data_IF_939268922010
#
_entry.id   IF_939268922010
#
_cell.length_a   1.000
_cell.length_b   1.000
_cell.length_c   1.000
_cell.angle_alpha   90.00
_cell.angle_beta   90.00
_cell.angle_gamma   90.00
#
_symmetry.space_group_name_H-M   'P 1'
#
loop_
_entity.id
_entity.type
_entity.pdbx_description
1 polymer ?
#
# COMPACT_ATOMS: atom_id res chain seq x y z
N UNK A 1 24.94 33.19 -50.92
CA UNK A 1 26.07 33.16 -49.78
C UNK A 1 25.62 33.88 -48.35
N UNK A 2 24.76 34.93 -48.45
CA UNK A 2 24.41 35.34 -47.06
C UNK A 2 23.46 34.73 -46.44
N UNK A 3 22.09 34.12 -47.00
CA UNK A 3 21.14 33.38 -46.04
C UNK A 3 22.12 32.06 -45.94
N UNK A 4 22.93 31.63 -46.29
CA UNK A 4 23.30 30.32 -45.70
C UNK A 4 24.42 30.36 -44.47
N UNK A 5 25.25 31.25 -44.67
CA UNK A 5 26.05 31.74 -43.36
C UNK A 5 25.22 32.23 -42.37
N UNK A 6 24.02 32.98 -42.38
CA UNK A 6 23.21 32.83 -41.39
C UNK A 6 22.41 31.41 -40.85
N UNK A 7 22.14 30.54 -41.99
CA UNK A 7 21.50 29.63 -41.33
C UNK A 7 22.68 28.51 -40.58
N UNK A 8 24.01 28.50 -40.89
CA UNK A 8 25.32 28.28 -40.59
C UNK A 8 25.36 28.51 -39.11
N UNK A 9 24.91 29.90 -38.80
CA UNK A 9 25.76 30.56 -37.27
C UNK A 9 24.45 29.70 -36.82
N UNK A 10 23.28 29.92 -37.35
CA UNK A 10 22.24 29.29 -35.92
C UNK A 10 22.41 28.02 -35.85
N UNK A 11 22.79 26.80 -36.58
CA UNK A 11 23.32 25.59 -36.27
C UNK A 11 24.33 25.91 -35.55
N UNK A 12 25.71 26.01 -36.03
CA UNK A 12 26.37 26.53 -34.91
C UNK A 12 26.06 26.39 -33.19
N UNK A 13 25.49 28.09 -33.14
CA UNK A 13 24.81 28.13 -31.83
C UNK A 13 24.31 27.02 -31.00
N UNK A 14 22.67 26.59 -31.67
CA UNK A 14 22.03 25.67 -31.51
C UNK A 14 22.78 24.18 -31.02
N UNK A 15 23.98 23.88 -31.70
CA UNK A 15 25.07 23.08 -31.30
C UNK A 15 25.39 23.24 -30.28
N UNK A 16 25.91 24.79 -29.81
CA UNK A 16 27.09 25.07 -28.76
C UNK A 16 25.86 24.91 -27.08
N UNK A 17 24.83 25.34 -27.66
CA UNK A 17 23.76 25.02 -26.46
C UNK A 17 23.07 23.56 -26.05
N UNK A 18 23.12 22.84 -26.24
CA UNK A 18 23.18 21.21 -26.53
C UNK A 18 24.47 20.80 -25.95
N UNK A 19 25.24 21.14 -25.67
CA UNK A 19 26.48 20.75 -24.72
C UNK A 19 26.20 21.29 -23.17
N UNK A 20 25.01 22.29 -22.72
CA UNK A 20 25.32 22.52 -21.65
C UNK A 20 24.20 22.10 -21.13
N UNK A 21 23.15 20.24 -20.94
CA UNK A 21 22.54 20.06 -20.39
C UNK A 21 22.67 19.78 -19.09
N UNK A 22 23.06 20.17 -17.59
CA UNK A 22 22.79 19.91 -16.48
C UNK A 22 22.33 18.43 -15.95
N UNK A 23 22.71 17.32 -16.39
CA UNK A 23 22.37 16.23 -16.17
C UNK A 23 23.49 15.86 -14.54
N UNK A 24 21.75 15.37 -13.91
CA UNK A 24 22.02 15.45 -12.53
C UNK A 24 22.52 13.89 -12.44
N UNK A 25 23.34 13.23 -12.17
CA UNK A 25 24.20 11.87 -11.76
C UNK A 25 22.97 11.42 -10.97
N UNK A 26 22.61 9.77 -11.28
CA UNK A 26 21.39 9.01 -10.24
C UNK A 26 21.87 9.20 -9.47
N UNK A 27 21.36 8.90 -7.98
CA UNK A 27 21.72 8.94 -6.58
C UNK A 27 22.35 7.35 -6.45
N UNK A 28 24.11 6.80 -6.51
CA UNK A 28 24.56 5.37 -6.08
C UNK A 28 23.67 5.28 -4.94
N UNK A 29 23.53 3.80 -4.65
CA UNK A 29 22.73 3.38 -3.72
C UNK A 29 23.89 2.48 -2.83
N UNK A 30 24.22 2.69 -2.23
CA UNK A 30 25.31 2.25 -0.82
C UNK A 30 25.07 1.07 -0.05
N UNK A 31 24.15 0.47 -0.08
CA UNK A 31 23.43 -1.03 -0.08
C UNK A 31 24.29 -1.83 -0.65
N UNK A 32 25.13 -2.80 0.55
CA UNK A 32 25.40 -4.22 0.06
C UNK A 32 24.05 -5.33 0.03
N UNK A 33 23.47 -5.50 -1.15
CA UNK A 33 22.39 -6.49 -1.04
C UNK A 33 23.33 -7.95 -0.65
N UNK A 34 22.73 -8.78 0.22
CA UNK A 34 23.23 -10.35 0.25
C UNK A 34 22.68 -10.87 -0.85
N UNK A 35 23.54 -11.72 -1.56
CA UNK A 35 22.99 -12.44 -2.42
C UNK A 35 21.65 -14.34 -2.12
N UNK A 36 21.87 -13.95 -0.54
CA UNK A 36 21.41 -15.55 -0.20
C UNK A 36 20.69 -14.76 1.14
N UNK A 37 19.52 -15.72 1.18
CA UNK A 37 18.70 -15.49 2.81
C UNK A 37 19.89 -16.17 3.77
N UNK A 38 19.22 -15.67 4.91
CA UNK A 38 19.65 -16.53 6.44
C UNK A 38 19.79 -17.94 6.24
N UNK A 39 18.10 -18.33 5.92
CA UNK A 39 17.39 -19.33 5.83
C UNK A 39 16.91 -19.71 4.58
N UNK A 40 17.44 -21.30 3.96
CA UNK A 40 17.02 -21.59 2.82
C UNK A 40 15.86 -22.50 2.43
N UNK A 41 14.45 -21.75 2.88
CA UNK A 41 13.22 -22.14 3.15
C UNK A 41 12.28 -21.02 1.98
N UNK A 42 11.15 -21.58 1.36
CA UNK A 42 10.42 -20.64 0.44
C UNK A 42 9.61 -20.94 -0.58
N UNK A 43 8.72 -20.60 -1.54
CA UNK A 43 8.39 -21.25 -2.76
C UNK A 43 9.12 -20.91 -4.07
N UNK A 44 9.28 -22.25 -4.78
CA UNK A 44 10.29 -22.64 -5.95
C UNK A 44 9.46 -22.05 -7.24
N UNK A 45 8.56 -21.53 -7.21
CA UNK A 45 7.58 -20.90 -7.90
C UNK A 45 8.17 -19.72 -8.28
N UNK A 46 7.78 -19.23 -9.27
CA UNK A 46 7.39 -17.52 -9.04
C UNK A 46 6.16 -17.37 -8.36
N UNK A 47 6.07 -16.51 -7.49
CA UNK A 47 5.35 -16.46 -6.85
C UNK A 47 4.06 -16.02 -8.19
N UNK A 48 2.36 -16.42 -7.86
CA UNK A 48 1.57 -15.99 -8.75
C UNK A 48 0.59 -14.95 -8.22
N UNK A 49 -0.06 -13.72 -9.25
CA UNK A 49 -0.92 -12.92 -8.31
C UNK A 49 -2.09 -13.40 -7.98
N UNK A 50 -2.25 -14.77 -8.30
CA UNK A 50 -3.92 -15.45 -7.23
C UNK A 50 -2.71 -16.12 -6.08
N UNK A 51 -1.56 -16.16 -5.35
CA UNK A 51 -0.94 -16.96 -4.57
C UNK A 51 -2.21 -17.63 -3.54
N UNK A 52 -3.32 -17.20 -3.13
CA UNK A 52 -4.69 -17.18 -2.12
C UNK A 52 -4.95 -18.79 -2.90
N UNK A 53 -5.31 -18.92 -4.26
CA UNK A 53 -5.55 -20.42 -4.57
C UNK A 53 -4.77 -21.40 -3.97
N UNK A 54 -3.47 -20.82 -3.64
CA UNK A 54 -3.11 -22.68 -3.33
C UNK A 54 -3.46 -22.74 -1.88
N UNK A 55 -4.28 -22.26 -1.16
CA UNK A 55 -4.80 -22.79 0.16
C UNK A 55 -5.74 -23.91 -0.18
N UNK A 56 -6.49 -23.65 -1.51
CA UNK A 56 -7.53 -24.68 -1.79
C UNK A 56 -8.98 -24.30 -1.13
N UNK A 57 -9.07 -23.25 -0.49
CA UNK A 57 -10.10 -22.57 0.00
C UNK A 57 -11.16 -21.97 -1.52
N UNK A 58 -12.32 -22.38 -2.15
CA UNK A 58 -13.52 -21.71 -2.75
C UNK A 58 -13.60 -20.16 -1.94
N UNK A 59 -13.97 -20.16 -0.91
CA UNK A 59 -14.69 -19.51 -0.56
C UNK A 59 -13.55 -18.02 -0.02
N UNK A 60 -12.40 -18.65 0.69
CA UNK A 60 -11.60 -17.54 0.18
C UNK A 60 -10.99 -17.06 -0.53
N UNK A 61 -11.13 -17.81 -1.72
CA UNK A 61 -10.93 -17.04 -3.35
C UNK A 61 -12.23 -16.00 -3.45
N UNK A 62 -13.71 -16.08 -3.01
CA UNK A 62 -14.33 -15.16 -3.80
C UNK A 62 -14.28 -14.19 -2.20
N UNK A 63 -13.72 -14.14 -1.36
CA UNK A 63 -13.29 -13.10 -0.37
C UNK A 63 -12.73 -12.12 -0.90
N UNK A 64 -11.48 -12.76 -1.45
CA UNK A 64 -10.26 -11.79 -1.94
C UNK A 64 -10.73 -11.44 -3.22
N UNK A 65 -11.19 -11.92 -3.97
CA UNK A 65 -11.61 -11.69 -5.12
C UNK A 65 -12.73 -10.10 -5.32
N UNK A 66 -13.62 -10.31 -4.12
CA UNK A 66 -14.71 -9.70 -4.19
C UNK A 66 -13.62 -8.16 -3.32
N UNK A 67 -13.21 -8.39 -2.27
CA UNK A 67 -12.14 -7.37 -1.64
C UNK A 67 -11.05 -6.64 -2.78
N UNK A 68 -10.76 -7.19 -3.43
CA UNK A 68 -9.60 -6.44 -4.62
C UNK A 68 -10.45 -5.50 -5.67
N UNK A 69 -12.27 -6.39 -5.66
CA UNK A 69 -13.00 -5.15 -6.86
C UNK A 69 -13.64 -4.09 -5.32
N UNK A 70 -14.35 -4.49 -4.28
CA UNK A 70 -15.11 -3.54 -3.38
C UNK A 70 -14.11 -2.84 -2.62
N UNK A 71 -13.72 -3.00 -2.00
CA UNK A 71 -12.67 -2.30 -0.72
C UNK A 71 -12.60 -1.09 -1.55
N UNK A 72 -12.76 -0.24 -0.44
CA UNK A 72 -12.22 1.45 -0.50
C UNK A 72 -11.40 1.64 -0.20
N UNK A 73 -10.76 1.57 0.18
CA UNK A 73 -8.99 1.48 0.40
C UNK A 73 -8.34 1.32 -1.05
N UNK A 74 -8.64 0.41 -1.85
CA UNK A 74 -8.25 -0.12 -3.27
C UNK A 74 -8.68 1.20 -4.00
N UNK A 75 -10.13 1.36 -4.42
CA UNK A 75 -10.76 2.00 -4.83
C UNK A 75 -10.37 3.62 -4.76
N UNK A 76 -9.77 3.89 -3.42
CA UNK A 76 -9.68 5.35 -3.19
C UNK A 76 -7.43 5.18 -3.84
N UNK A 77 -6.93 4.35 -3.85
CA UNK A 77 -5.40 4.22 -4.44
C UNK A 77 -5.75 3.83 -6.05
N UNK A 78 -6.84 3.08 -6.54
CA UNK A 78 -7.11 3.52 -8.36
C UNK A 78 -7.51 5.20 -8.91
N UNK A 79 -7.89 5.79 -7.77
CA UNK A 79 -8.66 7.18 -7.68
C UNK A 79 -7.11 7.97 -8.02
N UNK A 80 -6.19 7.62 -7.03
CA UNK A 80 -5.18 8.54 -6.59
C UNK A 80 -4.39 8.40 -7.86
N UNK A 81 -4.13 7.18 -8.70
CA UNK A 81 -3.17 6.87 -9.91
C UNK A 81 -4.00 7.62 -10.95
N UNK A 82 -5.16 7.92 -10.93
CA UNK A 82 -5.99 8.67 -11.85
C UNK A 82 -5.89 10.44 -11.66
N UNK A 83 -5.69 10.83 -10.39
CA UNK A 83 -5.28 11.86 -10.24
C UNK A 83 -3.94 12.40 -10.53
N UNK A 84 -2.81 11.28 -10.53
CA UNK A 84 -1.38 11.66 -11.12
C UNK A 84 -1.12 11.51 -12.39
N UNK A 85 -2.27 10.68 -12.93
CA UNK A 85 -2.09 10.88 -14.38
C UNK A 85 -2.66 12.38 -15.01
N UNK A 86 -3.68 12.53 -14.29
CA UNK A 86 -4.26 14.09 -14.65
C UNK A 86 -3.12 15.28 -14.18
N UNK A 87 -1.98 15.21 -13.39
CA UNK A 87 -1.26 15.81 -12.89
C UNK A 87 0.45 15.53 -14.01
N UNK A 88 0.86 14.82 -14.56
CA UNK A 88 1.17 14.10 -15.18
C UNK A 88 0.67 15.46 -17.24
N UNK A 89 -0.99 14.76 -17.16
CA UNK A 89 -0.88 15.75 -18.54
C UNK A 89 -1.03 17.57 -18.27
N UNK A 90 -1.36 17.45 -17.04
CA UNK A 90 -1.16 19.26 -16.60
C UNK A 90 0.43 19.64 -16.82
N UNK A 91 1.24 19.25 -16.46
CA UNK A 91 2.84 19.19 -16.46
C UNK A 91 3.11 19.41 -17.75
N UNK A 92 3.08 18.13 -18.79
CA UNK A 92 3.01 18.12 -20.35
C UNK A 92 2.33 19.18 -20.79
N UNK A 93 1.25 19.52 -20.53
CA UNK A 93 0.33 20.80 -21.01
C UNK A 93 1.14 22.30 -20.74
N UNK A 94 2.15 21.87 -19.60
CA UNK A 94 2.89 23.59 -19.74
C UNK A 94 3.62 23.66 -20.49
N UNK A 95 4.36 22.35 -20.61
CA UNK A 95 4.93 22.58 -22.29
C UNK A 95 4.67 23.09 -23.70
N UNK A 96 3.54 23.52 -23.84
CA UNK A 96 2.58 23.83 -24.78
C UNK A 96 2.42 25.63 -24.63
N UNK A 97 2.67 26.73 -25.59
CA UNK A 97 2.20 28.06 -25.78
C UNK A 97 1.27 28.10 -25.36
N UNK A 98 0.53 28.72 -24.08
CA UNK A 98 -0.66 29.37 -23.59
C UNK A 98 -1.12 30.43 -24.61
N UNK A 99 -2.05 30.47 -24.86
CA UNK A 99 -2.87 31.20 -26.05
C UNK A 99 -4.48 32.05 -25.25
N UNK A 100 -3.88 33.48 -24.69
CA UNK A 100 -4.53 34.05 -23.50
C UNK A 100 -5.53 35.36 -24.44
N UNK A 101 -6.98 35.32 -24.30
CA UNK A 101 -7.97 36.72 -24.88
C UNK A 101 -8.06 37.28 -24.08
N UNK A 102 -8.44 38.27 -23.79
CA UNK A 102 -8.87 39.04 -23.11
C UNK A 102 -9.60 40.46 -23.46
N UNK A 103 -10.73 41.00 -22.88
CA UNK A 103 -11.33 42.20 -23.20
C UNK A 103 -11.37 43.63 -22.17
N UNK A 104 -11.08 44.34 -22.27
CA UNK A 104 -11.65 45.04 -20.87
C UNK A 104 -11.71 46.76 -21.47
N UNK A 105 -12.62 47.27 -20.96
CA UNK A 105 -13.34 48.25 -21.11
C UNK A 105 -13.35 49.29 -19.96
N UNK A 106 -12.53 50.36 -20.14
CA UNK A 106 -12.52 51.63 -19.37
C UNK A 106 -12.84 52.56 -19.67
N UNK A 107 -13.14 53.28 -18.83
CA UNK A 107 -13.64 55.16 -18.94
C UNK A 107 -13.29 55.78 -17.90
N UNK A 108 -12.22 56.95 -18.40
CA UNK A 108 -11.73 57.77 -17.67
C UNK A 108 -11.91 59.20 -17.97
N UNK A 109 -11.53 59.99 -16.97
CA UNK A 109 -11.29 61.43 -17.35
C UNK A 109 -10.01 61.88 -17.48
N UNK A 110 -9.73 62.44 -18.90
CA UNK A 110 -7.87 63.40 -18.71
C UNK A 110 -8.26 64.64 -18.84
N UNK A 111 -7.32 65.06 -18.76
CA UNK A 111 -7.20 66.80 -19.00
C UNK A 111 -6.22 66.50 -20.31
N UNK A 112 -6.96 67.54 -21.44
CA UNK A 112 -6.68 67.99 -22.76
C UNK A 112 -5.01 68.43 -22.54
N UNK A 113 -4.29 68.16 -23.25
CA UNK A 113 -2.58 68.82 -23.38
C UNK A 113 -3.00 70.05 -24.09
N UNK A 114 -3.53 70.06 -25.04
CA UNK A 114 -4.18 71.49 -25.97
C UNK A 114 -5.28 72.10 -24.99
N UNK A 115 -6.28 72.38 -24.49
CA UNK A 115 -6.74 72.83 -23.96
C UNK A 115 -6.83 73.19 -22.41
N UNK A 116 -6.23 72.11 -21.70
CA UNK A 116 -6.02 72.27 -19.89
C UNK A 116 -7.54 71.88 -19.64
N UNK A 117 -8.73 71.57 -20.39
CA UNK A 117 -9.50 71.07 -20.06
C UNK A 117 -10.08 69.43 -19.36
N UNK A 118 -10.81 69.22 -18.68
CA UNK A 118 -11.09 67.68 -18.47
C UNK A 118 -11.97 67.25 -19.34
N UNK A 119 -11.72 66.11 -20.33
CA UNK A 119 -12.23 65.51 -20.95
C UNK A 119 -12.91 64.06 -20.73
N UNK A 120 -13.96 63.14 -21.03
CA UNK A 120 -14.30 62.24 -20.85
C UNK A 120 -13.72 60.95 -22.02
N UNK A 121 -13.33 60.01 -22.14
CA UNK A 121 -12.67 59.08 -22.61
C UNK A 121 -12.99 57.70 -22.08
N UNK A 122 -13.40 56.87 -23.33
CA UNK A 122 -13.82 55.41 -23.59
C UNK A 122 -12.94 54.78 -24.08
N UNK A 123 -11.92 53.84 -23.32
CA UNK A 123 -11.31 52.99 -24.62
C UNK A 123 -11.86 51.48 -24.26
N UNK A 124 -12.06 50.72 -25.23
CA UNK A 124 -11.98 49.47 -25.66
C UNK A 124 -10.59 48.98 -25.99
N UNK A 125 -10.18 47.85 -25.16
CA UNK A 125 -9.41 47.23 -25.67
C UNK A 125 -9.41 44.98 -25.59
N UNK A 126 -9.00 44.94 -27.16
CA UNK A 126 -8.89 43.48 -27.26
C UNK A 126 -7.53 43.12 -27.00
N UNK A 127 -7.04 41.92 -26.11
CA UNK A 127 -5.66 41.71 -26.52
C UNK A 127 -5.92 39.83 -26.15
N UNK A 128 -5.22 39.50 -27.23
CA UNK A 128 -4.67 38.21 -27.62
C UNK A 128 -3.24 37.89 -27.33
N UNK A 129 -2.53 37.19 -26.67
CA UNK A 129 -1.74 36.77 -26.34
C UNK A 129 -0.92 35.55 -26.33
N UNK A 130 -0.12 34.90 -26.86
CA UNK A 130 0.38 33.53 -26.85
C UNK A 130 1.77 34.07 -25.77
N UNK A 131 2.29 32.98 -24.96
CA UNK A 131 3.28 32.67 -24.29
C UNK A 131 3.64 31.37 -24.68
N UNK A 132 5.41 31.41 -24.65
CA UNK A 132 5.84 29.96 -24.59
C UNK A 132 7.38 30.65 -23.99
N UNK A 133 7.32 29.50 -23.31
CA UNK A 133 8.68 29.53 -22.53
C UNK A 133 9.96 28.32 -22.67
N UNK A 134 10.80 28.54 -23.62
CA UNK A 134 11.74 27.48 -24.42
C UNK A 134 12.50 27.14 -23.21
N UNK A 135 12.04 25.70 -23.11
CA UNK A 135 12.92 24.70 -22.05
C UNK A 135 14.29 24.92 -22.74
N UNK A 136 15.37 24.99 -22.64
CA UNK A 136 17.05 25.38 -23.28
C UNK A 136 17.55 24.13 -22.21
N UNK A 137 17.23 24.30 -21.10
CA UNK A 137 17.94 23.40 -20.10
C UNK A 137 17.28 22.33 -19.18
N UNK A 138 16.14 22.36 -19.80
CA UNK A 138 15.83 20.51 -19.41
C UNK A 138 14.95 21.23 -18.45
N UNK A 139 14.60 22.22 -17.61
CA UNK A 139 13.96 22.63 -16.65
C UNK A 139 12.36 22.30 -16.55
N UNK A 140 11.64 21.99 -17.79
CA UNK A 140 10.60 21.73 -17.68
C UNK A 140 10.02 20.28 -18.05
N UNK A 141 11.44 19.87 -18.81
CA UNK A 141 11.99 18.48 -19.16
C UNK A 141 11.66 17.25 -17.61
N UNK A 142 12.49 18.22 -16.85
CA UNK A 142 13.05 17.16 -16.03
C UNK A 142 11.25 17.22 -14.64
N UNK A 143 10.89 18.22 -14.50
CA UNK A 143 9.55 18.65 -13.97
C UNK A 143 8.28 17.56 -14.59
N UNK A 144 8.35 17.27 -16.02
CA UNK A 144 7.92 16.56 -16.45
C UNK A 144 8.42 14.66 -16.07
N UNK A 145 9.51 14.35 -16.45
CA UNK A 145 10.15 13.46 -15.49
C UNK A 145 9.48 13.10 -14.55
N UNK A 146 9.64 13.79 -13.54
CA UNK A 146 9.50 13.95 -12.20
C UNK A 146 8.04 13.59 -12.35
N UNK A 147 7.30 13.92 -12.84
CA UNK A 147 5.75 13.80 -12.36
C UNK A 147 5.83 12.40 -12.93
N UNK A 148 6.27 12.01 -14.48
CA UNK A 148 6.34 10.69 -14.55
C UNK A 148 6.72 9.63 -14.04
N UNK A 149 7.99 9.56 -13.39
CA UNK A 149 8.38 8.67 -11.90
C UNK A 149 7.31 8.73 -11.12
N UNK A 150 6.56 10.30 -10.35
CA UNK A 150 5.53 10.41 -9.51
C UNK A 150 4.25 8.91 -9.82
N UNK A 151 4.18 9.60 -10.76
CA UNK A 151 2.99 8.52 -11.43
C UNK A 151 3.15 6.98 -11.26
N UNK A 152 4.29 6.74 -11.88
CA UNK A 152 4.74 5.06 -11.41
C UNK A 152 5.15 4.71 -10.41
N UNK A 153 5.20 5.45 -9.50
CA UNK A 153 5.13 5.32 -8.28
C UNK A 153 3.83 5.29 -7.00
N UNK A 154 3.14 5.96 -7.85
CA UNK A 154 1.42 5.60 -7.72
C UNK A 154 0.75 4.35 -7.47
N UNK A 155 1.18 4.16 -9.05
CA UNK A 155 0.93 2.54 -9.51
C UNK A 155 1.05 1.23 -8.91
N UNK A 156 2.58 1.30 -8.12
CA UNK A 156 3.56 0.79 -7.42
C UNK A 156 2.48 0.61 -6.19
N UNK A 157 2.42 1.55 -5.50
CA UNK A 157 1.49 1.78 -4.26
C UNK A 157 0.29 1.80 -4.44
N UNK A 158 -0.58 1.43 -5.48
CA UNK A 158 -1.60 0.93 -5.50
C UNK A 158 -1.58 -0.57 -5.92
N UNK A 159 -0.86 -1.46 -6.20
CA UNK A 159 -0.59 -2.64 -6.07
C UNK A 159 -0.23 -3.00 -4.77
N UNK A 160 0.96 -2.18 -4.11
CA UNK A 160 1.30 -2.59 -3.08
C UNK A 160 -0.49 -2.71 -1.57
N UNK A 161 -1.10 -1.45 -1.95
CA UNK A 161 -2.40 -1.82 -1.43
C UNK A 161 -3.25 -2.91 -1.91
N UNK A 162 -3.50 -3.28 -3.11
CA UNK A 162 -4.01 -4.54 -3.26
C UNK A 162 -3.70 -5.77 -2.27
N UNK A 163 -2.34 -5.72 -2.69
CA UNK A 163 -1.59 -7.10 -1.68
C UNK A 163 -1.55 -7.05 -0.66
N UNK A 164 -1.91 -6.01 0.19
CA UNK A 164 -1.78 -5.76 2.09
C UNK A 164 -3.69 -6.56 1.83
N UNK A 165 -4.31 -5.68 1.54
CA UNK A 165 -5.69 -5.87 1.14
C UNK A 165 -6.15 -7.63 0.93
N UNK A 166 -5.47 -8.28 -0.38
CA UNK A 166 -5.50 -9.45 0.06
C UNK A 166 -4.85 -10.57 0.85
N UNK A 167 -3.81 -9.98 1.58
CA UNK A 167 -3.22 -10.94 2.30
C UNK A 167 -4.11 -10.76 3.52
N UNK A 168 -4.83 -9.27 4.05
CA UNK A 168 -5.48 -9.31 5.26
C UNK A 168 -6.71 -10.23 5.40
N UNK A 169 -7.19 -10.25 3.81
CA UNK A 169 -8.32 -10.83 4.01
C UNK A 169 -8.11 -12.37 4.40
N UNK A 170 -7.49 -12.98 3.27
CA UNK A 170 -6.63 -14.20 3.91
C UNK A 170 -6.63 -14.70 5.52
N UNK A 171 -5.47 -13.83 6.04
CA UNK A 171 -5.33 -13.80 7.70
C UNK A 171 -6.19 -13.68 7.96
N UNK A 172 -7.54 -12.76 7.99
CA UNK A 172 -9.15 -12.68 8.56
C UNK A 172 -9.67 -13.86 8.70
N UNK A 173 -9.47 -14.84 7.21
CA UNK A 173 -10.64 -15.62 6.91
C UNK A 173 -9.92 -16.68 7.76
N UNK A 174 -8.62 -17.07 8.04
CA UNK A 174 -8.14 -18.33 8.79
C UNK A 174 -7.73 -17.68 9.90
N UNK A 175 -8.04 -16.61 10.66
CA UNK A 175 -8.29 -16.20 11.99
C UNK A 175 -10.02 -16.54 12.17
N UNK A 176 -10.95 -16.49 11.63
CA UNK A 176 -12.52 -17.08 11.75
C UNK A 176 -12.68 -18.53 11.74
N UNK A 177 -11.95 -19.08 10.76
CA UNK A 177 -12.05 -20.28 10.72
C UNK A 177 -11.47 -21.24 11.71
N UNK A 178 -10.39 -20.55 12.56
CA UNK A 178 -9.32 -20.87 13.78
C UNK A 178 -10.52 -21.03 15.11
N UNK A 179 -10.88 -19.44 14.73
CA UNK A 179 -12.09 -19.21 16.06
C UNK A 179 -13.20 -20.29 16.50
N UNK A 180 -14.04 -20.90 15.05
CA UNK A 180 -15.06 -21.65 14.75
C UNK A 180 -14.18 -22.84 15.05
N UNK A 181 -12.90 -23.52 14.89
CA UNK A 181 -12.63 -24.65 15.80
C UNK A 181 -12.39 -24.87 17.31
N UNK A 182 -12.14 -23.81 17.47
CA UNK A 182 -11.99 -23.49 18.88
C UNK A 182 -13.40 -23.48 19.71
N UNK A 183 -14.68 -22.98 18.92
CA UNK A 183 -15.92 -23.02 19.48
C UNK A 183 -16.27 -24.70 19.36
N UNK A 184 -15.97 -25.34 18.18
CA UNK A 184 -16.21 -26.38 18.10
C UNK A 184 -15.80 -27.21 19.09
N UNK A 185 -14.36 -27.39 19.08
CA UNK A 185 -13.80 -28.03 20.82
C UNK A 185 -14.21 -27.23 21.77
N UNK A 186 -14.48 -26.44 22.35
CA UNK A 186 -15.32 -25.51 22.97
C UNK A 186 -16.06 -26.57 23.61
N UNK A 187 -17.30 -26.26 22.32
CA UNK A 187 -18.91 -26.78 22.79
C UNK A 187 -18.76 -28.74 23.08
N UNK A 188 -17.26 -29.33 22.08
CA UNK A 188 -17.97 -30.57 22.47
C UNK A 188 -17.18 -30.99 23.97
N UNK A 189 -16.27 -30.03 24.30
CA UNK A 189 -15.67 -29.98 26.03
C UNK A 189 -16.68 -29.87 27.07
N UNK A 190 -17.69 -28.75 26.89
CA UNK A 190 -18.86 -28.30 27.62
C UNK A 190 -20.01 -29.67 27.26
N UNK A 191 -20.15 -30.30 26.78
CA UNK A 191 -20.85 -31.35 26.44
C UNK A 191 -20.00 -32.38 27.08
N UNK A 192 -19.32 -32.86 27.12
CA UNK A 192 -18.56 -33.86 27.91
C UNK A 192 -18.02 -33.59 29.51
N UNK A 193 -18.17 -32.09 29.87
CA UNK A 193 -18.15 -31.96 31.27
C UNK A 193 -19.27 -31.89 31.47
N UNK A 194 -20.57 -31.64 31.18
CA UNK A 194 -21.65 -32.00 31.46
C UNK A 194 -22.56 -33.15 32.00
N UNK A 195 -21.60 -34.20 30.90
CA UNK A 195 -22.34 -35.30 31.38
C UNK A 195 -21.18 -36.45 32.27
N UNK A 196 -19.92 -35.77 33.02
CA UNK A 196 -19.55 -35.96 33.84
C UNK A 196 -20.05 -35.54 35.25
N UNK A 197 -20.62 -34.02 34.95
CA UNK A 197 -21.45 -33.29 36.24
C UNK A 197 -22.42 -33.97 36.49
N UNK A 198 -23.58 -34.69 35.83
CA UNK A 198 -24.82 -35.39 35.37
C UNK A 198 -24.27 -36.88 36.16
N UNK A 199 -23.07 -37.30 35.97
CA UNK A 199 -22.78 -38.58 37.18
C UNK A 199 -22.16 -38.46 38.20
N UNK A 200 -21.49 -37.27 38.57
CA UNK A 200 -20.82 -37.15 39.75
C UNK A 200 -22.44 -36.05 40.43
N UNK A 201 -23.20 -35.58 40.21
CA UNK A 201 -24.40 -35.47 40.88
C UNK A 201 -25.25 -36.77 41.28
N UNK A 202 -25.46 -37.38 40.48
CA UNK A 202 -25.81 -38.62 40.61
C UNK A 202 -25.52 -40.04 41.84
N UNK A 203 -23.84 -39.93 41.90
CA UNK A 203 -23.00 -40.52 42.69
C UNK A 203 -23.27 -39.91 44.04
N UNK A 204 -23.54 -38.56 44.24
CA UNK A 204 -23.42 -37.56 45.57
C UNK A 204 -24.77 -37.71 46.18
N UNK A 205 -26.30 -37.93 45.09
CA UNK A 205 -27.43 -38.39 45.57
C UNK A 205 -27.26 -40.05 46.61
N UNK A 206 -26.76 -40.62 45.60
CA UNK A 206 -26.59 -42.21 46.19
C UNK A 206 -25.81 -42.48 47.05
N UNK A 207 -24.80 -41.25 47.73
CA UNK A 207 -24.02 -41.70 48.51
C UNK A 207 -22.70 -42.68 48.56
N UNK A 208 -22.45 -42.67 47.05
CA UNK A 208 -21.27 -42.83 46.50
C UNK A 208 -20.03 -42.29 46.40
N UNK A 209 -20.04 -40.52 46.18
CA UNK A 209 -19.56 -39.93 46.60
C UNK A 209 -19.05 -38.64 47.18
N UNK A 210 -18.42 -37.92 47.11
CA UNK A 210 -18.49 -36.44 48.29
C UNK A 210 -18.97 -35.51 47.35
N UNK A 211 -19.87 -34.47 48.65
CA UNK A 211 -19.77 -33.25 47.74
C UNK A 211 -18.74 -31.88 46.67
N UNK A 212 -18.11 -32.68 47.46
CA UNK A 212 -16.46 -32.02 46.88
C UNK A 212 -16.40 -32.16 44.94
N UNK A 213 -16.69 -33.31 44.78
CA UNK A 213 -16.16 -33.88 43.49
C UNK A 213 -17.23 -33.57 42.29
N UNK A 214 -18.50 -33.40 42.86
CA UNK A 214 -19.61 -32.84 42.50
C UNK A 214 -20.14 -31.20 42.45
N UNK A 215 -19.20 -30.53 42.98
CA UNK A 215 -19.33 -28.99 43.04
C UNK A 215 -17.67 -28.71 41.82
N UNK A 216 -16.81 -29.72 41.96
CA UNK A 216 -15.72 -29.94 41.36
C UNK A 216 -15.92 -29.67 39.96
N UNK A 217 -16.66 -31.15 39.74
CA UNK A 217 -17.45 -30.98 37.97
C UNK A 217 -18.28 -30.03 38.06
N UNK A 218 -19.06 -29.37 38.74
CA UNK A 218 -19.72 -27.97 38.59
C UNK A 218 -19.21 -27.30 38.00
N UNK A 219 -18.10 -26.36 38.87
CA UNK A 219 -16.65 -25.46 38.35
C UNK A 219 -16.33 -25.74 37.15
N UNK A 220 -16.13 -27.19 36.87
CA UNK A 220 -15.26 -27.39 35.29
C UNK A 220 -16.58 -27.12 34.31
N UNK A 221 -17.66 -27.37 34.47
CA UNK A 221 -18.72 -27.22 33.38
C UNK A 221 -18.77 -25.84 33.35
N UNK A 222 -18.95 -24.96 34.26
CA UNK A 222 -19.33 -23.38 34.41
C UNK A 222 -18.00 -22.58 33.48
N UNK A 223 -16.40 -23.32 34.22
CA UNK A 223 -15.58 -22.74 33.48
C UNK A 223 -15.38 -23.11 31.70
N UNK A 224 -15.70 -24.03 31.58
CA UNK A 224 -16.07 -24.22 29.68
C UNK A 224 -17.45 -23.57 29.38
N UNK A 225 -18.20 -23.53 29.95
CA UNK A 225 -19.52 -22.27 29.63
C UNK A 225 -19.34 -20.94 29.58
N UNK A 226 -18.50 -20.65 30.48
CA UNK A 226 -17.93 -19.12 30.20
C UNK A 226 -17.39 -18.76 29.04
N UNK A 227 -16.28 -19.70 28.54
CA UNK A 227 -15.76 -19.47 26.87
C UNK A 227 -16.41 -19.65 26.33
N UNK A 228 -17.67 -19.83 26.04
CA UNK A 228 -18.42 -19.99 24.52
C UNK A 228 -18.55 -18.57 24.59
N UNK A 229 -19.25 -17.39 25.69
CA UNK A 229 -19.32 -16.07 25.22
C UNK A 229 -18.25 -15.16 24.32
N UNK A 230 -16.86 -15.61 24.94
CA UNK A 230 -15.89 -15.35 24.37
C UNK A 230 -15.63 -15.49 23.24
N UNK A 231 -15.53 -16.44 22.89
CA UNK A 231 -14.76 -17.06 21.62
C UNK A 231 -16.55 -16.53 20.16
N UNK A 232 -17.85 -16.34 20.85
CA UNK A 232 -18.94 -15.93 20.15
C UNK A 232 -18.59 -14.55 19.60
N UNK A 233 -17.95 -13.58 20.59
CA UNK A 233 -17.57 -12.08 20.63
C UNK A 233 -16.45 -11.97 19.33
N UNK A 234 -15.54 -13.06 19.41
CA UNK A 234 -14.05 -13.07 18.64
C UNK A 234 -15.06 -13.29 17.10
N UNK A 235 -15.65 -14.43 16.95
CA UNK A 235 -15.91 -14.78 16.16
C UNK A 235 -17.02 -13.40 14.86
N UNK A 236 -17.63 -12.76 15.81
CA UNK A 236 -18.67 -11.71 15.60
C UNK A 236 -17.81 -10.47 15.26
N UNK A 237 -16.64 -10.40 15.89
CA UNK A 237 -15.42 -8.88 15.30
C UNK A 237 -14.56 -9.40 14.28
N UNK A 238 -14.90 -10.31 14.10
CA UNK A 238 -13.35 -11.02 13.23
C UNK A 238 -14.49 -11.13 11.67
N UNK A 239 -15.56 -11.55 12.06
CA UNK A 239 -16.57 -11.47 10.99
C UNK A 239 -17.07 -9.40 10.27
N UNK A 240 -17.00 -9.09 10.90
CA UNK A 240 -17.10 -7.17 11.02
C UNK A 240 -15.79 -6.75 10.48
N UNK A 241 -14.72 -7.15 10.84
CA UNK A 241 -13.22 -6.66 10.00
C UNK A 241 -13.70 -7.37 8.78
N UNK A 242 -13.59 -8.51 8.20
CA UNK A 242 -13.92 -8.91 6.79
C UNK A 242 -14.95 -8.64 6.78
N UNK A 243 -16.32 -8.14 6.63
CA UNK A 243 -17.57 -7.47 6.14
C UNK A 243 -16.43 -6.05 5.73
N UNK A 244 -16.23 -5.38 6.52
CA UNK A 244 -15.25 -3.92 6.03
C UNK A 244 -14.00 -4.56 5.24
N UNK A 245 -13.27 -5.01 5.26
CA UNK A 245 -12.47 -5.71 4.23
C UNK A 245 -13.17 -5.89 2.43
N UNK A 246 -13.86 -6.63 2.85
CA UNK A 246 -14.79 -6.79 1.33
C UNK A 246 -15.86 -5.86 0.79
N UNK A 247 -15.79 -4.77 1.64
CA UNK A 247 -16.25 -3.53 0.94
C UNK A 247 -17.86 -3.57 1.44
N UNK A 248 -18.68 -4.42 2.69
CA UNK A 248 -19.85 -4.40 2.86
C UNK A 248 -20.27 -4.28 4.12
N UNK A 249 -21.66 -4.11 4.46
CA UNK A 249 -22.03 -4.06 6.24
C UNK A 249 -21.80 -5.15 6.76
N UNK A 250 -21.83 -5.08 8.28
CA UNK A 250 -21.26 -6.11 9.43
C UNK A 250 -22.69 -7.61 8.82
N UNK A 251 -21.85 -8.52 8.14
CA UNK A 251 -22.62 -9.79 8.39
C UNK A 251 -22.18 -10.91 8.86
N UNK A 252 -22.59 -12.04 8.75
CA UNK A 252 -22.03 -13.54 8.59
C UNK A 252 -21.46 -13.73 7.93
N UNK A 253 -20.08 -13.97 7.61
CA UNK A 253 -19.20 -14.45 6.32
C UNK A 253 -19.00 -16.33 6.36
N UNK A 254 -20.19 -16.96 5.08
CA UNK A 254 -20.17 -17.92 4.44
C UNK A 254 -18.66 -18.56 4.50
N UNK A 255 -18.70 -19.97 5.26
CA UNK A 255 -17.16 -20.74 5.56
C UNK A 255 -17.64 -22.20 5.23
N UNK A 256 -16.81 -23.16 4.76
CA UNK A 256 -16.68 -24.27 4.85
C UNK A 256 -16.32 -25.08 6.46
N UNK A 257 -17.18 -25.62 7.10
CA UNK A 257 -17.39 -26.10 8.55
C UNK A 257 -15.89 -27.11 8.69
N UNK A 258 -15.09 -27.21 8.04
CA UNK A 258 -13.67 -28.18 8.28
C UNK A 258 -12.69 -27.50 8.14
N UNK A 259 -11.87 -27.04 9.77
CA UNK A 259 -10.74 -26.49 9.77
C UNK A 259 -9.44 -27.33 9.33
N UNK A 260 -9.77 -28.40 8.55
CA UNK A 260 -8.66 -29.91 8.80
C UNK A 260 -8.39 -29.02 6.74
N UNK A 261 -9.13 -28.69 6.08
CA UNK A 261 -9.01 -28.33 4.71
C UNK A 261 -7.88 -27.16 4.35
N UNK A 262 -7.52 -25.83 5.18
CA UNK A 262 -6.68 -25.31 5.02
C UNK A 262 -5.32 -26.28 4.92
N UNK A 263 -4.83 -26.71 3.99
CA UNK A 263 -3.49 -27.31 3.76
C UNK A 263 -2.07 -26.68 4.08
N UNK A 264 -1.59 -26.56 5.38
CA UNK A 264 -0.38 -25.62 5.14
C UNK A 264 0.86 -26.46 3.91
N UNK A 265 1.37 -25.42 3.10
CA UNK A 265 1.85 -26.01 1.91
C UNK A 265 3.21 -25.94 2.27
N UNK A 266 4.11 -27.33 1.71
CA UNK A 266 5.44 -27.40 1.81
C UNK A 266 6.02 -26.33 0.37
N UNK A 267 6.74 -25.14 1.37
CA UNK A 267 7.87 -24.56 0.74
C UNK A 267 9.01 -25.42 -0.14
N UNK A 268 9.75 -24.76 -0.88
CA UNK A 268 10.45 -25.64 -1.14
C UNK A 268 11.76 -24.72 -0.85
N UNK A 269 13.28 -24.83 -1.25
CA UNK A 269 14.27 -24.47 0.22
C UNK A 269 15.29 -23.30 -1.08
N UNK A 270 15.12 -22.56 -1.81
CA UNK A 270 16.12 -21.64 -2.61
C UNK A 270 15.42 -20.86 -3.27
N UNK A 271 15.66 -19.49 -2.66
CA UNK A 271 15.13 -18.15 -3.70
C UNK A 271 16.58 -17.16 -3.85
N UNK A 272 16.63 -16.67 -4.73
CA UNK A 272 17.46 -15.89 -5.13
C UNK A 272 17.17 -14.35 -4.48
N UNK A 273 18.24 -13.52 -3.69
CA UNK A 273 17.14 -12.06 -2.83
C UNK A 273 16.89 -11.20 -3.95
N UNK A 274 17.20 -11.39 -5.17
CA UNK A 274 16.63 -10.33 -6.53
C UNK A 274 14.97 -10.50 -6.46
N UNK A 275 14.18 -11.33 -5.88
CA UNK A 275 12.76 -11.71 -5.61
C UNK A 275 12.17 -10.21 -5.19
N UNK A 276 12.80 -9.56 -4.49
CA UNK A 276 12.57 -8.20 -3.89
C UNK A 276 12.53 -7.49 -4.85
N UNK A 277 12.88 -6.90 -5.59
CA UNK A 277 13.06 -6.41 -6.72
C UNK A 277 11.39 -6.24 -7.40
N UNK A 278 10.70 -7.11 -6.99
CA UNK A 278 9.36 -7.40 -7.69
C UNK A 278 8.22 -6.98 -6.66
N UNK A 279 9.10 -6.44 -5.09
CA UNK A 279 7.85 -5.70 -4.50
C UNK A 279 7.59 -4.81 -4.62
N UNK A 280 5.92 -4.52 -4.60
CA UNK A 280 5.33 -2.81 -5.00
C UNK A 280 5.81 -2.18 -4.16
N UNK A 281 5.92 -1.93 -2.53
CA UNK A 281 6.33 -1.05 -1.98
C UNK A 281 8.10 -0.87 -2.45
N UNK A 282 9.17 -1.38 -2.46
CA UNK A 282 10.54 -1.46 -3.31
C UNK A 282 10.53 -0.23 -4.89
N UNK A 283 9.87 -1.22 -5.46
CA UNK A 283 9.28 -0.51 -6.74
C UNK A 283 8.65 1.30 -6.18
N UNK A 284 7.70 1.57 -5.24
CA UNK A 284 7.23 2.56 -5.18
C UNK A 284 8.07 3.65 -4.66
N UNK A 285 9.16 3.18 -4.05
CA UNK A 285 10.36 3.64 -3.24
C UNK A 285 11.41 4.27 -4.20
N UNK A 286 12.04 3.47 -4.88
CA UNK A 286 12.51 3.33 -5.94
C UNK A 286 12.16 4.44 -7.31
N UNK A 287 10.98 4.82 -7.47
CA UNK A 287 10.19 5.70 -8.14
C UNK A 287 10.10 6.81 -7.54
N UNK A 288 9.94 6.72 -6.17
CA UNK A 288 9.75 8.46 -5.94
C UNK A 288 11.59 8.91 -5.57
N UNK A 289 12.36 7.96 -5.36
CA UNK A 289 13.79 8.61 -5.74
C UNK A 289 14.01 8.97 -7.11
N UNK A 290 13.83 8.10 -8.18
CA UNK A 290 13.84 8.63 -9.21
C UNK A 290 13.10 10.06 -9.56
N UNK A 291 11.83 10.19 -8.82
CA UNK A 291 11.24 11.63 -9.05
C UNK A 291 11.74 12.86 -8.42
N UNK A 292 12.52 12.54 -7.29
CA UNK A 292 13.29 13.33 -6.31
C UNK A 292 14.94 13.76 -7.33
N UNK A 293 15.39 12.84 -8.01
CA UNK A 293 16.55 12.90 -8.67
C UNK A 293 16.04 14.06 -9.86
N UNK A 294 15.09 13.50 -10.44
CA UNK A 294 14.06 14.60 -12.09
C UNK A 294 14.13 16.22 -10.91
N UNK A 295 13.42 16.39 -9.95
CA UNK A 295 12.97 17.24 -9.41
C UNK A 295 13.81 18.17 -8.71
N UNK A 296 15.29 17.90 -8.41
CA UNK A 296 16.53 18.26 -8.44
C UNK A 296 17.24 18.64 -9.43
N UNK A 297 17.14 17.68 -10.80
CA UNK A 297 17.34 18.26 -12.13
C UNK A 297 16.68 19.91 -12.56
N UNK A 298 15.29 19.55 -12.01
CA UNK A 298 13.99 20.80 -12.78
C UNK A 298 14.68 22.12 -11.55
N UNK A 299 15.42 22.26 -10.27
CA UNK A 299 15.50 22.93 -9.22
C UNK A 299 16.67 23.64 -9.70
N UNK A 300 17.93 22.81 -10.38
CA UNK A 300 19.13 23.45 -10.75
C UNK A 300 18.89 24.51 -12.19
N UNK A 301 17.87 23.80 -13.15
CA UNK A 301 17.98 24.21 -14.33
C UNK A 301 17.42 25.64 -13.87
N UNK A 302 16.36 25.95 -13.13
CA UNK A 302 15.74 26.90 -12.71
C UNK A 302 16.70 28.61 -12.17
N UNK A 303 18.03 27.65 -11.67
CA UNK A 303 19.47 28.88 -11.61
C UNK A 303 20.10 29.24 -12.89
N UNK A 304 19.41 28.88 -14.02
CA UNK A 304 20.14 29.26 -15.25
C UNK A 304 18.89 30.25 -15.66
N UNK A 305 19.35 31.08 -17.18
CA UNK A 305 18.09 32.34 -17.59
C UNK A 305 16.56 31.52 -18.25
N UNK A 306 16.06 31.93 -18.22
CA UNK A 306 14.87 31.60 -18.68
C UNK A 306 14.58 32.27 -19.94
N UNK A 307 13.91 31.33 -21.40
CA UNK A 307 13.99 32.15 -22.26
C UNK A 307 12.17 32.34 -22.83
N UNK A 308 11.48 33.27 -22.65
CA UNK A 308 9.98 33.45 -22.71
C UNK A 308 10.25 34.22 -23.89
N UNK A 309 9.24 33.52 -25.13
CA UNK A 309 8.91 33.66 -26.49
C UNK A 309 7.41 34.65 -25.79
N UNK A 310 7.07 35.43 -26.72
CA UNK A 310 6.04 36.33 -26.51
C UNK A 310 4.99 36.92 -27.80
N UNK A 311 3.80 36.49 -28.13
CA UNK A 311 3.52 36.97 -29.28
C UNK A 311 1.69 37.84 -28.88
N UNK A 312 2.10 39.28 -29.23
CA UNK A 312 0.54 39.32 -28.96
C UNK A 312 -0.23 40.08 -30.20
N UNK A 313 -1.04 40.03 -29.93
CA UNK A 313 -2.41 41.14 -31.21
C UNK A 313 -3.37 42.14 -30.11
N UNK A 314 -3.41 43.21 -30.38
CA UNK A 314 -3.70 44.24 -29.34
C UNK A 314 -5.09 44.92 -30.95
N UNK A 315 -6.84 45.01 -30.39
CA UNK A 315 -7.46 45.76 -30.76
C UNK A 315 -7.78 47.04 -29.76
N UNK A 316 -7.84 48.18 -30.24
CA UNK A 316 -7.77 49.28 -29.53
C UNK A 316 -9.41 50.43 -30.45
N UNK A 317 -10.03 50.82 -29.43
CA UNK A 317 -10.92 51.23 -30.17
C UNK A 317 -11.76 52.07 -29.26
N UNK A 318 -12.24 53.50 -29.69
CA UNK A 318 -13.26 54.50 -28.43
C UNK A 318 -14.00 53.78 -29.32
N UNK A 319 -14.89 53.07 -29.75
CA UNK A 319 -16.41 52.91 -30.15
C UNK A 319 -16.34 51.29 -30.50
N UNK A 320 -17.11 50.61 -30.03
CA UNK A 320 -17.16 49.34 -29.83
C UNK A 320 -17.86 48.33 -31.09
N UNK A 321 -18.20 49.29 -32.22
CA UNK A 321 -18.47 48.27 -33.25
C UNK A 321 -17.65 48.00 -34.34
N UNK A 322 -16.33 49.17 -34.32
CA UNK A 322 -15.36 49.42 -34.74
C UNK A 322 -13.87 48.28 -34.43
N UNK A 323 -14.55 47.52 -33.69
CA UNK A 323 -13.39 46.48 -32.82
C UNK A 323 -13.46 45.05 -34.60
N UNK A 324 -14.68 45.41 -34.96
CA UNK A 324 -15.02 44.32 -35.64
C UNK A 324 -14.33 44.31 -37.43
N UNK A 325 -14.21 45.60 -37.98
CA UNK A 325 -13.58 46.22 -39.12
C UNK A 325 -12.15 45.81 -39.37
N UNK A 326 -11.32 45.81 -38.24
CA UNK A 326 -9.68 45.62 -38.36
C UNK A 326 -9.13 44.36 -37.45
N UNK A 327 -9.19 43.08 -37.39
CA UNK A 327 -9.18 42.32 -36.22
C UNK A 327 -7.96 42.39 -35.45
N UNK A 328 -6.42 43.15 -36.18
CA UNK A 328 -4.94 43.40 -35.34
C UNK A 328 -4.79 44.40 -35.86
N UNK A 329 -5.05 45.55 -35.51
CA UNK A 329 -3.98 46.76 -35.91
C UNK A 329 -3.18 46.71 -35.57
N UNK A 330 -2.82 46.41 -34.12
CA UNK A 330 -1.51 46.52 -33.76
C UNK A 330 -0.97 44.92 -33.35
N UNK A 331 0.33 44.52 -33.59
CA UNK A 331 0.91 43.67 -33.25
C UNK A 331 2.37 43.87 -32.91
N UNK A 332 2.70 42.48 -32.12
CA UNK A 332 3.83 42.37 -31.18
C UNK A 332 4.58 41.19 -31.19
N UNK A 333 5.53 40.64 -31.57
CA UNK A 333 6.36 39.35 -31.41
C UNK A 333 7.52 39.93 -30.75
N UNK A 334 8.09 39.13 -29.50
CA UNK A 334 9.48 39.60 -29.13
C UNK A 334 9.75 38.18 -27.97
N UNK A 335 10.89 38.50 -28.09
CA UNK A 335 11.40 37.18 -26.93
C UNK A 335 12.20 37.54 -26.26
N UNK A 336 12.32 37.72 -24.80
CA UNK A 336 12.52 38.04 -23.32
C UNK A 336 13.39 37.28 -22.77
N UNK A 337 14.99 37.19 -22.35
CA UNK A 337 15.54 36.14 -21.62
C UNK A 337 15.79 37.05 -20.25
N UNK A 338 15.07 36.38 -19.30
CA UNK A 338 15.52 36.98 -18.11
C UNK A 338 16.22 35.94 -17.07
N UNK A 339 16.59 36.62 -16.77
CA UNK A 339 18.07 35.98 -15.90
C UNK A 339 18.05 36.17 -14.24
N UNK A 340 17.61 35.27 -13.46
CA UNK A 340 17.30 35.74 -11.81
C UNK A 340 18.57 36.50 -11.23
N UNK A 341 18.56 37.56 -11.02
CA UNK A 341 20.15 38.02 -10.57
C UNK A 341 19.81 38.57 -9.05
N UNK A 342 18.84 39.19 -8.69
CA UNK A 342 18.27 39.55 -7.46
C UNK A 342 17.96 38.42 -6.68
N UNK A 343 18.00 38.10 -5.77
CA UNK A 343 17.50 37.20 -4.63
C UNK A 343 18.31 35.29 -5.09
N UNK A 344 19.30 35.34 -5.60
CA UNK A 344 19.72 33.99 -6.00
C UNK A 344 19.55 32.92 -4.94
N UNK A 345 19.86 33.93 -4.08
CA UNK A 345 19.95 32.76 -2.61
C UNK A 345 18.68 31.92 -2.25
N UNK A 346 17.45 32.41 -3.26
CA UNK A 346 16.16 31.47 -2.81
C UNK A 346 16.16 30.48 -3.59
N UNK A 347 16.90 30.90 -4.66
CA UNK A 347 17.10 29.57 -5.65
C UNK A 347 17.84 28.52 -5.56
N UNK A 348 19.22 29.25 -4.68
CA UNK A 348 20.15 28.11 -4.02
C UNK A 348 19.45 26.88 -2.91
N UNK A 349 18.58 27.67 -1.83
CA UNK A 349 17.90 27.55 -1.02
C UNK A 349 16.91 26.35 -1.64
N UNK A 350 16.42 27.00 -2.72
CA UNK A 350 15.57 25.54 -3.45
C UNK A 350 15.73 24.29 -3.98
N UNK A 351 17.39 24.33 -4.30
CA UNK A 351 18.05 23.13 -4.37
C UNK A 351 18.47 22.92 -3.66
N UNK A 352 18.97 22.94 -2.55
CA UNK A 352 19.43 22.23 -1.14
C UNK A 352 18.26 21.78 -0.69
N UNK A 353 17.17 22.13 -0.29
CA UNK A 353 15.26 21.91 -0.56
C UNK A 353 15.47 20.47 -1.34
N UNK A 354 15.58 20.71 -2.58
CA UNK A 354 15.31 19.63 -3.68
C UNK A 354 16.40 18.08 -3.21
N UNK A 355 17.84 18.75 -2.81
CA UNK A 355 19.07 17.88 -2.17
C UNK A 355 18.29 16.98 -1.46
N UNK A 356 18.18 17.83 -0.30
CA UNK A 356 17.71 17.32 1.21
C UNK A 356 16.08 16.13 0.81
N UNK A 357 15.61 16.68 -0.02
CA UNK A 357 14.35 15.56 -0.46
C UNK A 357 14.91 14.23 -0.86
N UNK A 358 15.75 14.70 -2.33
CA UNK A 358 16.29 13.63 -2.65
C UNK A 358 16.78 12.72 -1.99
N UNK A 359 18.19 13.14 -0.78
CA UNK A 359 18.52 12.25 0.35
C UNK A 359 17.05 11.33 1.13
N UNK A 360 16.03 12.13 1.86
CA UNK A 360 15.17 11.22 2.17
C UNK A 360 14.77 10.63 1.54
N UNK A 361 14.29 10.51 0.23
CA UNK A 361 13.89 9.56 -0.38
C UNK A 361 15.01 8.25 -1.13
N UNK A 362 16.22 8.61 -1.22
CA UNK A 362 16.93 7.54 -1.25
C UNK A 362 16.99 6.83 0.37
N UNK A 363 17.62 7.53 1.63
CA UNK A 363 17.26 6.49 2.80
C UNK A 363 16.42 6.06 3.45
N UNK A 364 14.49 6.53 2.63
CA UNK A 364 13.71 5.94 2.53
C UNK A 364 13.71 4.79 1.69
N UNK A 365 14.81 4.71 0.47
CA UNK A 365 14.32 3.18 -0.41
C UNK A 365 15.70 2.15 0.54
N UNK A 366 16.47 2.59 1.12
CA UNK A 366 17.54 1.86 1.77
C UNK A 366 16.77 0.91 2.93
N UNK A 367 15.90 1.98 3.79
CA UNK A 367 14.91 1.06 5.19
C UNK A 367 14.05 0.48 4.21
N UNK A 368 13.23 0.45 3.28
CA UNK A 368 12.32 -0.63 2.57
C UNK A 368 13.12 -1.45 2.04
N UNK A 369 13.95 -1.58 1.81
CA UNK A 369 14.41 -2.49 0.88
C UNK A 369 15.33 -3.31 2.73
N UNK A 370 15.78 -2.36 3.44
CA UNK A 370 16.17 -3.36 4.82
C UNK A 370 15.32 -4.22 5.56
N UNK A 371 14.03 -3.42 5.48
CA UNK A 371 12.95 -3.71 6.40
C UNK A 371 12.14 -5.13 5.47
N UNK A 372 12.07 -5.38 4.28
CA UNK A 372 11.46 -6.23 3.38
C UNK A 372 12.58 -7.41 3.66
N UNK A 373 13.95 -6.98 3.81
CA UNK A 373 14.91 -8.08 3.98
C UNK A 373 14.28 -9.02 5.29
N UNK A 374 14.40 -8.04 6.09
CA UNK A 374 13.79 -8.72 7.95
C UNK A 374 12.59 -9.42 7.90
N UNK A 375 11.52 -8.59 7.29
CA UNK A 375 10.10 -9.46 7.19
C UNK A 375 10.71 -10.47 6.76
N UNK A 376 11.24 -11.08 5.56
CA UNK A 376 11.42 -12.38 4.63
C UNK A 376 11.83 -13.66 5.62
N UNK A 377 12.76 -13.02 6.20
CA UNK A 377 13.81 -13.86 7.29
C UNK A 377 12.94 -14.04 8.36
N UNK A 378 12.21 -13.36 9.15
CA UNK A 378 11.43 -13.24 10.55
C UNK A 378 10.24 -14.93 9.80
N UNK A 379 9.35 -14.39 8.75
CA UNK A 379 8.89 -15.31 8.18
C UNK A 379 9.29 -16.49 8.03
N UNK A 380 10.54 -16.67 7.51
CA UNK A 380 10.61 -18.05 6.98
C UNK A 380 11.49 -18.99 8.38
N UNK A 381 11.68 -18.22 9.46
CA UNK A 381 12.03 -18.43 10.60
C UNK A 381 10.92 -19.23 11.21
N UNK A 382 9.21 -17.91 11.27
CA UNK A 382 8.56 -18.20 11.80
C UNK A 382 7.73 -19.60 11.38
N UNK A 383 7.70 -19.70 10.08
CA UNK A 383 7.04 -21.00 9.56
C UNK A 383 8.13 -22.23 9.73
N UNK A 384 9.31 -22.18 10.14
CA UNK A 384 10.23 -23.41 10.42
C UNK A 384 9.43 -23.68 11.82
N UNK A 385 9.46 -22.86 12.83
CA UNK A 385 9.23 -22.81 14.34
C UNK A 385 7.95 -23.17 14.38
N UNK A 386 6.94 -22.30 13.69
CA UNK A 386 5.50 -23.12 13.95
C UNK A 386 5.09 -24.63 13.45
N UNK A 387 5.92 -24.64 12.33
CA UNK A 387 6.21 -26.11 11.81
C UNK A 387 6.61 -27.33 13.13
N UNK A 388 7.72 -26.70 13.82
CA UNK A 388 8.08 -27.80 14.57
C UNK A 388 7.34 -28.03 16.03
N UNK A 389 6.96 -26.82 16.25
CA UNK A 389 5.90 -26.85 17.26
C UNK A 389 4.37 -27.00 16.90
N UNK A 390 3.75 -27.28 15.87
CA UNK A 390 2.76 -28.06 15.87
C UNK A 390 2.56 -29.54 15.57
N UNK A 391 3.91 -29.75 15.37
CA UNK A 391 4.38 -31.24 15.30
C UNK A 391 4.08 -31.83 16.96
N UNK A 392 5.06 -30.92 17.53
CA UNK A 392 5.34 -31.45 18.97
C UNK A 392 3.40 -31.73 19.76
N UNK A 393 2.65 -30.69 19.52
CA UNK A 393 1.60 -30.41 20.12
C UNK A 393 0.43 -31.72 19.25
N UNK A 394 0.61 -31.97 18.32
CA UNK A 394 0.21 -33.27 17.61
C UNK A 394 0.23 -34.03 18.47
N UNK A 395 1.47 -34.50 18.49
CA UNK A 395 2.25 -35.40 19.46
C UNK A 395 1.51 -35.25 21.04
N UNK A 396 1.94 -34.61 21.32
CA UNK A 396 1.54 -34.16 23.08
C UNK A 396 -0.54 -34.85 22.98
N UNK A 397 -1.18 -34.07 21.94
CA UNK A 397 -2.70 -34.64 21.85
C UNK A 397 -2.87 -35.60 21.69
N UNK A 398 -2.13 -37.12 21.06
CA UNK A 398 -2.26 -37.90 21.03
C UNK A 398 -1.76 -38.60 22.45
N UNK A 399 -1.04 -38.42 22.80
CA UNK A 399 -0.22 -38.64 24.45
C UNK A 399 -1.91 -38.01 25.39
N UNK A 400 -2.08 -37.00 25.14
CA UNK A 400 -3.48 -36.83 26.44
C UNK A 400 -4.25 -37.42 26.31
N UNK A 401 -5.13 -37.51 25.07
CA UNK A 401 -6.40 -38.33 24.75
C UNK A 401 -5.69 -39.90 24.90
N UNK A 402 -5.03 -40.49 25.50
CA UNK A 402 -4.60 -41.59 25.76
C UNK A 402 -4.71 -41.82 27.35
N UNK A 403 -4.19 -40.49 27.78
CA UNK A 403 -3.76 -40.48 29.44
C UNK A 403 -5.77 -40.35 29.99
N UNK A 404 -6.03 -39.57 29.05
CA UNK A 404 -7.55 -39.49 29.37
C UNK A 404 -8.23 -40.61 29.10
N UNK A 405 -8.38 -41.34 28.63
CA UNK A 405 -8.68 -42.86 28.26
C UNK A 405 -8.25 -43.76 29.74
N UNK A 406 -6.91 -43.87 29.89
CA UNK A 406 -6.52 -44.15 31.03
C UNK A 406 -6.77 -43.71 32.30
N UNK A 407 -7.16 -42.69 32.69
CA UNK A 407 -7.55 -42.06 34.07
C UNK A 407 -8.75 -42.33 33.95
N UNK A 408 -9.78 -41.94 33.21
CA UNK A 408 -11.27 -42.18 33.53
C UNK A 408 -11.41 -43.72 33.35
N UNK A 409 -10.95 -44.81 33.01
CA UNK A 409 -10.95 -46.06 33.28
C UNK A 409 -10.38 -46.27 34.34
N UNK A 410 -9.67 -45.56 35.19
CA UNK A 410 -9.02 -46.06 36.53
C UNK A 410 -10.31 -45.32 37.10
N UNK A 411 -10.65 -44.11 37.29
CA UNK A 411 -11.37 -43.52 37.81
C UNK A 411 -13.25 -44.65 38.24
N UNK A 412 -14.16 -44.99 36.36
CA UNK A 412 -14.65 -45.51 36.55
C UNK A 412 -14.92 -47.28 37.14
N UNK A 413 -13.52 -47.79 37.60
CA UNK A 413 -13.24 -48.67 38.72
C UNK A 413 -12.82 -48.73 39.58
N UNK A 414 -12.73 -47.39 40.17
CA UNK A 414 -12.36 -47.11 41.76
C UNK A 414 -11.20 -46.93 41.95
N UNK A 415 -10.15 -47.10 40.80
CA UNK A 415 -8.42 -46.94 40.96
C UNK A 415 -8.02 -46.01 41.50
N UNK A 416 -8.82 -45.12 41.37
CA UNK A 416 -8.00 -43.36 41.00
C UNK A 416 -9.05 -42.47 41.67
N UNK A 417 -8.47 -40.98 42.04
CA UNK A 417 -9.68 -40.12 42.01
C UNK A 417 -10.41 -39.54 41.20
N UNK A 418 -11.23 -38.30 41.31
CA UNK A 418 -11.45 -37.76 40.15
C UNK A 418 -10.76 -36.77 39.71
N UNK A 419 -9.87 -36.35 40.32
CA UNK A 419 -9.20 -35.29 40.35
C UNK A 419 -8.18 -36.12 39.15
N UNK A 420 -7.67 -37.29 39.14
CA UNK A 420 -6.83 -37.33 37.97
C UNK A 420 -7.38 -37.21 36.89
N UNK A 421 -8.83 -37.70 36.52
CA UNK A 421 -9.30 -37.79 35.34
C UNK A 421 -9.41 -36.25 34.62
N UNK A 422 -10.22 -35.30 35.79
CA UNK A 422 -10.15 -34.05 36.06
C UNK A 422 -8.82 -33.12 35.05
N UNK A 423 -7.67 -33.64 35.72
CA UNK A 423 -6.50 -33.06 35.56
C UNK A 423 -5.98 -33.64 33.93
N UNK A 424 -6.84 -34.94 33.59
CA UNK A 424 -6.54 -35.50 32.30
C UNK A 424 -7.06 -34.53 31.38
N UNK A 425 -8.50 -34.09 31.50
CA UNK A 425 -9.57 -33.54 31.05
C UNK A 425 -9.31 -32.12 30.43
N UNK A 426 -8.75 -31.52 31.70
CA UNK A 426 -8.07 -30.36 31.35
C UNK A 426 -6.66 -30.22 30.88
N UNK A 427 -5.85 -31.02 30.72
CA UNK A 427 -4.96 -31.01 29.73
C UNK A 427 -5.02 -31.48 28.14
N UNK A 428 -6.04 -32.41 28.08
CA UNK A 428 -6.56 -32.23 26.59
C UNK A 428 -7.12 -31.21 26.18
N UNK A 429 -8.39 -30.76 27.21
CA UNK A 429 -8.82 -29.17 26.44
C UNK A 429 -7.67 -28.65 25.99
N UNK A 430 -7.07 -27.62 26.98
CA UNK A 430 -5.62 -26.83 26.55
C UNK A 430 -4.95 -27.13 25.84
N UNK A 431 -4.96 -28.79 25.38
CA UNK A 431 -3.61 -29.04 24.41
C UNK A 431 -4.19 -28.97 22.86
N UNK A 432 -5.90 -29.44 23.22
CA UNK A 432 -6.50 -29.58 21.62
C UNK A 432 -6.68 -28.05 21.18
N UNK A 433 -6.92 -26.73 22.08
CA UNK A 433 -7.02 -25.53 21.80
C UNK A 433 -5.83 -24.94 20.93
N UNK A 434 -4.35 -25.43 21.68
CA UNK A 434 -3.22 -25.09 21.32
C UNK A 434 -3.06 -25.85 19.98
N UNK A 435 -3.02 -26.90 19.61
CA UNK A 435 -3.10 -27.05 18.23
C UNK A 435 -3.70 -26.46 17.27
N UNK A 436 -4.77 -26.06 17.64
CA UNK A 436 -5.58 -25.27 16.70
C UNK A 436 -4.93 -23.97 16.63
N UNK A 437 -4.28 -22.72 17.73
CA UNK A 437 -4.00 -21.72 17.37
C UNK A 437 -2.30 -21.82 17.29
N UNK A 438 -1.55 -22.94 17.11
CA UNK A 438 -0.54 -23.60 16.02
C UNK A 438 -0.93 -23.61 14.49
N UNK A 439 -1.33 -24.53 14.62
CA UNK A 439 -1.89 -24.33 12.62
C UNK A 439 -2.04 -23.08 12.44
N UNK A 440 -3.16 -21.77 12.94
CA UNK A 440 -3.44 -20.74 12.87
C UNK A 440 -1.99 -19.98 12.48
N UNK A 441 -1.15 -19.84 13.25
CA UNK A 441 0.05 -19.11 13.52
C UNK A 441 0.75 -19.59 12.36
N UNK A 442 0.92 -21.31 11.70
CA UNK A 442 1.77 -21.45 10.64
C UNK A 442 0.87 -21.00 9.87
N UNK A 443 -0.51 -20.69 9.53
CA UNK A 443 -0.81 -20.30 8.21
C UNK A 443 -0.59 -18.82 7.83
N UNK A 444 -1.10 -18.13 8.74
CA UNK A 444 -0.62 -16.83 9.08
C UNK A 444 0.96 -16.66 8.50
N UNK A 445 1.74 -17.38 9.36
CA UNK A 445 2.94 -16.86 8.62
C UNK A 445 3.45 -17.41 6.89
N UNK A 446 2.81 -18.03 6.62
CA UNK A 446 2.76 -18.26 5.16
C UNK A 446 2.25 -17.24 4.66
N UNK A 447 1.01 -16.99 4.69
CA UNK A 447 0.59 -15.68 4.22
C UNK A 447 1.60 -14.51 3.96
N UNK A 448 1.96 -14.00 5.36
CA UNK A 448 2.66 -12.86 5.60
C UNK A 448 4.60 -13.27 4.45
N UNK A 449 4.48 -14.36 4.19
CA UNK A 449 5.80 -14.46 3.51
C UNK A 449 5.17 -14.34 2.18
N UNK A 450 3.99 -15.16 1.94
CA UNK A 450 3.32 -14.52 0.48
C UNK A 450 3.26 -12.86 -0.30
N UNK A 451 2.75 -12.29 1.13
CA UNK A 451 3.05 -11.00 0.94
C UNK A 451 4.57 -10.16 1.13
N UNK A 452 5.40 -10.82 1.78
CA UNK A 452 6.76 -10.49 1.96
C UNK A 452 7.52 -10.88 0.52
N UNK A 453 7.21 -11.23 0.26
CA UNK A 453 7.41 -11.70 -1.42
C UNK A 453 6.97 -10.82 -2.48
N UNK A 454 6.04 -10.40 -2.64
CA UNK A 454 5.31 -9.31 -3.57
C UNK A 454 4.07 -9.84 -3.79
N UNK A 455 3.58 -11.09 -3.58
CA UNK A 455 2.82 -11.73 -4.11
C UNK A 455 2.09 -11.87 -5.63
N UNK A 456 3.35 -12.14 -6.53
CA UNK A 456 3.49 -12.34 -7.86
C UNK A 456 3.02 -11.09 -9.07
N UNK A 457 3.36 -10.15 -7.86
CA UNK A 457 2.87 -9.11 -9.02
C UNK A 457 4.40 -8.94 -9.84
N UNK A 458 4.02 -7.85 -11.40
CA UNK A 458 5.09 -7.49 -12.01
C UNK A 458 5.07 -6.04 -12.01
N UNK A 459 6.24 -5.30 -12.30
CA UNK A 459 6.43 -4.37 -12.50
C UNK A 459 6.10 -3.40 -13.85
#
# INVERSE_FOLDING_TARGET
MRLAAKALRVITLAAALTGCATHVERAPSSLPIPTQWRNQVGPGAAVEAGWWHAFHDPVLNQLVEQALRHNPDILIARSRVDQYRAQLRGAEGDNFPTLDAGMAGSRARAISAVTGQPYPYSVVQGLLQANYNVDLWGERSSSIDAAKATLAAQQAAAAAAGLTIASSVASGYMTLASLDEQLRVTEATLASRNDSLKLAQRQFETGYSSRLEWLQSQSEYQTAKAQIPLLQHQIAEQENALSILVGMNPRQIARQHQFEHPVAQTMPTVMPSRLLQRRPDIVQAERQLLAADASLQSARASLLPSLNLTASGTLQSSVLHQLIDNPFRLWSVGGSILAPLLNREALTAQVDVSMATRNQALYNYEKVVRAAFSEVNNDLDAITRYQQQQNELLIQQQVAQEALRIARKRYQNGYASYLDELDAQRTLFTTQLSVVRAKNNLLLAQIDLYRALGGGWQP
#
